data_IF_492447469350
#
_entry.id   IF_492447469350
#
_cell.length_a   1.000
_cell.length_b   1.000
_cell.length_c   1.000
_cell.angle_alpha   90.00
_cell.angle_beta   90.00
_cell.angle_gamma   90.00
#
_symmetry.space_group_name_H-M   'P 1'
#
loop_
_entity.id
_entity.type
_entity.pdbx_description
1 polymer ?
#
# COMPACT_ATOMS: atom_id res chain seq x y z
N UNK A 1 -21.65 -48.69 -13.74
CA UNK A 1 -20.40 -48.19 -12.84
C UNK A 1 -18.95 -48.27 -13.24
N UNK A 2 -18.51 -48.66 -14.49
CA UNK A 2 -17.30 -48.29 -15.13
C UNK A 2 -17.31 -47.23 -15.85
N UNK A 3 -17.92 -46.56 -16.22
CA UNK A 3 -18.05 -45.58 -17.09
C UNK A 3 -17.69 -44.35 -16.01
N UNK A 4 -18.09 -44.12 -15.28
CA UNK A 4 -18.09 -42.73 -13.87
C UNK A 4 -16.69 -42.59 -13.25
N UNK A 5 -15.56 -44.23 -13.85
CA UNK A 5 -14.57 -44.64 -12.88
C UNK A 5 -13.77 -43.78 -14.16
N UNK A 6 -13.40 -44.11 -15.51
CA UNK A 6 -12.77 -43.38 -16.42
C UNK A 6 -13.12 -42.46 -16.49
N UNK A 7 -14.35 -41.33 -16.67
CA UNK A 7 -14.54 -40.11 -16.72
C UNK A 7 -13.78 -39.47 -15.52
N UNK A 8 -13.91 -39.76 -14.09
CA UNK A 8 -13.15 -39.06 -12.93
C UNK A 8 -11.32 -39.58 -13.04
N UNK A 9 -10.62 -40.20 -13.75
CA UNK A 9 -9.11 -40.50 -13.99
C UNK A 9 -9.14 -39.79 -15.33
N UNK A 10 -9.80 -39.09 -16.22
CA UNK A 10 -9.46 -38.05 -17.70
C UNK A 10 -9.63 -37.05 -17.00
N UNK A 11 -10.85 -36.67 -16.34
CA UNK A 11 -10.55 -35.30 -15.36
C UNK A 11 -9.73 -35.14 -14.77
N UNK A 12 -9.05 -35.93 -13.59
CA UNK A 12 -8.06 -35.58 -12.92
C UNK A 12 -6.91 -35.32 -13.81
N UNK A 13 -6.37 -36.11 -14.61
CA UNK A 13 -5.01 -36.15 -15.35
C UNK A 13 -4.95 -34.65 -16.33
N UNK A 14 -6.50 -34.11 -16.65
CA UNK A 14 -6.57 -32.81 -17.53
C UNK A 14 -6.15 -31.50 -16.59
N UNK A 15 -6.99 -31.81 -15.45
CA UNK A 15 -6.83 -30.90 -14.29
C UNK A 15 -5.35 -30.88 -13.56
N UNK A 16 -4.83 -31.71 -13.48
CA UNK A 16 -3.40 -31.90 -13.32
C UNK A 16 -2.13 -31.44 -14.28
N UNK A 17 -2.49 -31.45 -15.48
CA UNK A 17 -1.41 -30.98 -16.31
C UNK A 17 -1.74 -29.86 -16.30
N UNK A 18 -2.75 -28.85 -16.70
CA UNK A 18 -3.49 -27.44 -16.52
C UNK A 18 -2.75 -27.21 -15.49
N UNK A 19 -2.85 -27.38 -14.27
CA UNK A 19 -2.44 -27.09 -13.07
C UNK A 19 -0.71 -26.53 -12.92
N UNK A 20 -0.20 -28.20 -13.85
CA UNK A 20 1.45 -27.48 -13.30
C UNK A 20 1.81 -27.13 -14.75
N UNK A 21 1.16 -26.80 -15.76
CA UNK A 21 1.35 -25.64 -16.86
C UNK A 21 0.90 -24.30 -16.54
N UNK A 22 -0.08 -23.75 -16.02
CA UNK A 22 -0.22 -22.56 -14.98
C UNK A 22 1.32 -22.71 -13.81
N UNK A 23 1.34 -23.35 -13.29
CA UNK A 23 2.66 -22.98 -12.29
C UNK A 23 4.09 -22.83 -13.04
N UNK A 24 4.26 -24.07 -14.27
CA UNK A 24 5.27 -23.30 -15.15
C UNK A 24 5.02 -22.17 -15.77
N UNK A 25 4.07 -21.37 -16.32
CA UNK A 25 3.71 -20.31 -16.82
C UNK A 25 4.25 -19.26 -15.63
N UNK A 26 3.65 -19.46 -14.37
CA UNK A 26 3.78 -18.11 -13.21
C UNK A 26 5.36 -18.24 -13.16
N UNK A 27 6.10 -19.48 -12.53
CA UNK A 27 7.25 -19.32 -12.00
C UNK A 27 8.22 -18.72 -13.59
N UNK A 28 8.04 -18.89 -14.62
CA UNK A 28 8.90 -17.99 -15.74
C UNK A 28 8.23 -16.74 -15.77
N UNK A 29 7.24 -16.47 -15.60
CA UNK A 29 6.66 -14.80 -15.45
C UNK A 29 7.45 -13.93 -14.25
N UNK A 30 7.14 -14.86 -13.08
CA UNK A 30 7.95 -14.15 -11.83
C UNK A 30 9.67 -14.08 -12.56
N UNK A 31 10.42 -14.92 -13.06
CA UNK A 31 11.72 -14.65 -13.13
C UNK A 31 11.68 -13.21 -14.21
N UNK A 32 10.80 -13.17 -14.98
CA UNK A 32 10.93 -11.87 -15.88
C UNK A 32 10.02 -10.74 -15.33
N UNK A 33 9.65 -11.02 -14.23
CA UNK A 33 8.40 -10.11 -13.89
C UNK A 33 8.81 -8.38 -14.04
N UNK A 34 10.08 -8.14 -13.41
CA UNK A 34 10.73 -6.95 -13.60
C UNK A 34 10.72 -6.05 -14.63
N UNK A 35 11.31 -7.16 -16.17
CA UNK A 35 11.35 -6.12 -17.81
C UNK A 35 10.06 -6.35 -17.69
N UNK A 36 8.57 -6.76 -17.52
CA UNK A 36 7.66 -7.14 -17.83
C UNK A 36 7.09 -5.79 -17.40
N UNK A 37 7.63 -5.48 -15.67
CA UNK A 37 6.62 -4.28 -15.35
C UNK A 37 7.37 -2.92 -16.11
N UNK A 38 8.37 -2.92 -16.04
CA UNK A 38 8.71 -1.81 -17.24
C UNK A 38 8.31 -1.96 -18.33
N UNK A 39 8.41 -2.81 -19.26
CA UNK A 39 7.50 -2.31 -20.37
C UNK A 39 6.31 -2.46 -20.50
N UNK A 40 5.32 -2.84 -19.41
CA UNK A 40 4.25 -2.61 -19.43
C UNK A 40 3.59 -1.44 -18.82
N UNK A 41 4.36 -0.77 -17.96
CA UNK A 41 4.54 0.76 -17.97
C UNK A 41 5.07 1.50 -18.87
N UNK A 42 6.07 1.25 -19.60
CA UNK A 42 6.23 1.81 -21.01
C UNK A 42 5.10 1.74 -21.76
N UNK A 43 4.31 1.08 -21.94
CA UNK A 43 3.43 0.56 -23.16
C UNK A 43 2.26 1.34 -23.02
N UNK A 44 1.95 1.64 -20.89
CA UNK A 44 0.67 2.31 -20.93
C UNK A 44 1.05 4.02 -21.02
N UNK A 45 2.27 4.51 -20.66
CA UNK A 45 2.59 5.76 -21.40
C UNK A 45 2.25 6.01 -22.85
N UNK A 46 2.82 5.01 -23.71
CA UNK A 46 2.62 5.02 -25.37
C UNK A 46 1.28 4.84 -25.47
N UNK A 47 0.57 4.08 -24.89
CA UNK A 47 -0.91 4.21 -25.56
C UNK A 47 -1.80 5.21 -24.55
N UNK A 48 -1.12 6.43 -23.56
CA UNK A 48 -1.76 7.61 -23.04
C UNK A 48 -1.48 8.12 -24.55
N UNK A 49 -0.24 8.56 -24.79
CA UNK A 49 -0.06 9.57 -25.94
C UNK A 49 -1.14 9.08 -27.02
N UNK A 50 -0.68 7.75 -27.63
CA UNK A 50 -1.67 7.32 -28.89
C UNK A 50 -3.30 7.60 -28.67
N UNK A 51 -3.67 7.08 -27.72
CA UNK A 51 -5.31 7.62 -27.14
C UNK A 51 -5.58 8.38 -26.01
N UNK A 52 -5.77 9.93 -26.12
CA UNK A 52 -6.37 10.63 -25.16
C UNK A 52 -7.58 9.95 -24.62
N UNK A 53 -8.47 9.77 -25.57
CA UNK A 53 -10.03 9.15 -24.59
C UNK A 53 -9.59 7.85 -23.46
N UNK A 54 -8.43 7.00 -23.79
CA UNK A 54 -7.97 6.12 -22.75
C UNK A 54 -7.31 6.91 -21.62
N UNK A 55 -6.55 7.70 -21.88
CA UNK A 55 -5.99 8.75 -20.63
C UNK A 55 -6.87 9.46 -19.58
N UNK A 56 -7.91 9.69 -20.46
CA UNK A 56 -9.10 10.54 -19.58
C UNK A 56 -9.66 9.60 -19.01
N UNK A 57 -10.18 8.51 -19.66
CA UNK A 57 -11.10 7.78 -18.46
C UNK A 57 -10.17 6.98 -17.11
N UNK A 58 -8.68 6.65 -18.03
CA UNK A 58 -7.69 5.50 -16.71
C UNK A 58 -7.84 6.94 -15.61
N UNK A 59 -7.65 8.27 -16.12
CA UNK A 59 -7.49 9.49 -15.48
C UNK A 59 -8.87 9.85 -14.40
N UNK A 60 -9.77 9.45 -14.59
CA UNK A 60 -11.20 9.71 -13.64
C UNK A 60 -11.17 8.59 -12.36
N UNK A 61 -10.75 7.12 -13.29
CA UNK A 61 -10.69 5.73 -12.51
C UNK A 61 -9.80 6.06 -11.35
N UNK A 62 -8.70 6.12 -11.62
CA UNK A 62 -7.44 6.80 -10.28
C UNK A 62 -8.17 7.96 -9.30
N UNK A 63 -8.81 8.91 -9.98
CA UNK A 63 -9.07 10.15 -9.19
C UNK A 63 -9.96 9.06 -8.12
N UNK A 64 -11.33 8.33 -8.83
CA UNK A 64 -12.16 7.70 -8.02
C UNK A 64 -11.53 7.05 -7.40
N UNK A 65 -10.50 6.18 -7.44
CA UNK A 65 -9.82 5.09 -6.68
C UNK A 65 -9.38 5.80 -5.18
N UNK A 66 -8.18 7.12 -5.60
CA UNK A 66 -8.07 7.96 -4.87
C UNK A 66 -8.92 8.32 -3.77
N UNK A 67 -10.43 8.86 -4.16
CA UNK A 67 -10.93 9.12 -3.13
C UNK A 67 -11.39 7.99 -2.16
N UNK A 68 -11.44 6.73 -3.03
CA UNK A 68 -12.31 6.16 -2.27
C UNK A 68 -11.33 5.22 -1.04
N UNK A 69 -10.05 5.29 -1.79
CA UNK A 69 -8.68 4.84 -0.55
C UNK A 69 -8.86 5.64 0.92
N UNK A 70 -9.15 6.83 0.40
CA UNK A 70 -9.06 7.67 2.13
C UNK A 70 -9.99 6.96 3.05
N UNK A 71 -11.31 6.16 2.47
CA UNK A 71 -12.29 5.36 3.33
C UNK A 71 -11.65 4.12 3.90
N UNK A 72 -11.33 3.52 2.65
CA UNK A 72 -10.79 1.88 2.70
C UNK A 72 -9.22 1.75 3.63
N UNK A 73 -8.57 2.43 3.15
CA UNK A 73 -6.99 2.49 3.84
C UNK A 73 -7.13 2.63 5.38
N UNK A 74 -7.72 2.94 6.29
CA UNK A 74 -7.98 2.80 7.25
C UNK A 74 -8.39 1.08 7.90
N UNK A 75 -9.51 0.79 6.79
CA UNK A 75 -9.93 -0.73 6.92
C UNK A 75 -8.90 -1.85 7.06
N UNK A 76 -8.36 -1.45 5.69
CA UNK A 76 -7.12 -2.24 5.23
C UNK A 76 -5.88 -2.22 6.30
N UNK A 77 -6.00 -1.38 6.83
CA UNK A 77 -4.78 -0.80 7.90
C UNK A 77 -4.72 -1.93 9.00
N UNK A 78 -6.26 -1.41 9.62
CA UNK A 78 -6.88 -2.16 10.55
C UNK A 78 -6.58 -3.53 10.64
N UNK A 79 -7.08 -4.54 9.59
CA UNK A 79 -7.46 -5.68 9.03
C UNK A 79 -5.63 -6.08 9.08
N UNK A 80 -4.50 -5.47 7.91
CA UNK A 80 -3.52 -6.15 8.36
C UNK A 80 -2.66 -6.08 9.77
N UNK A 81 -2.80 -4.82 10.35
CA UNK A 81 -2.00 -4.70 11.04
C UNK A 81 -2.64 -5.66 12.68
N UNK A 82 -3.99 -6.03 12.92
CA UNK A 82 -4.38 -6.43 14.09
C UNK A 82 -3.53 -7.74 14.38
N UNK A 83 -3.55 -8.63 13.54
CA UNK A 83 -3.15 -10.12 13.19
C UNK A 83 -1.56 -10.11 13.70
N UNK A 84 -0.86 -8.87 12.43
CA UNK A 84 0.33 -9.10 13.36
C UNK A 84 0.96 -8.59 14.40
N UNK A 85 0.08 -7.49 14.83
CA UNK A 85 0.31 -7.06 16.68
C UNK A 85 -0.15 -7.71 17.64
N UNK A 86 -1.11 -9.02 17.37
CA UNK A 86 -2.00 -9.91 18.13
C UNK A 86 -0.45 -11.11 18.00
N UNK A 87 -0.43 -11.33 16.79
CA UNK A 87 1.17 -12.59 16.56
C UNK A 87 2.09 -12.08 17.41
N UNK A 88 3.11 -11.05 17.65
CA UNK A 88 3.89 -9.80 18.26
C UNK A 88 4.07 -10.16 19.79
N UNK A 89 2.65 -10.50 20.26
CA UNK A 89 2.33 -10.13 21.61
C UNK A 89 2.25 -11.22 22.51
N UNK A 90 1.54 -12.62 21.43
CA UNK A 90 1.83 -13.87 21.94
C UNK A 90 3.21 -14.86 22.52
N UNK A 91 4.02 -14.42 21.26
CA UNK A 91 5.29 -14.80 21.11
C UNK A 91 6.38 -14.13 21.49
N UNK A 92 6.83 -14.73 22.81
CA UNK A 92 7.73 -14.64 23.47
C UNK A 92 9.27 -14.05 23.03
N UNK A 93 9.48 -14.67 22.24
CA UNK A 93 10.85 -14.73 20.90
C UNK A 93 10.44 -13.62 20.15
N UNK A 94 9.43 -13.83 19.68
CA UNK A 94 9.11 -13.14 18.54
C UNK A 94 8.78 -11.31 19.24
N UNK A 95 8.52 -11.20 20.52
CA UNK A 95 8.73 -9.89 20.72
C UNK A 95 9.86 -9.16 20.95
N UNK A 96 10.82 -10.06 21.89
CA UNK A 96 12.61 -9.10 21.72
C UNK A 96 12.83 -9.07 20.70
N UNK A 97 12.77 -10.12 19.61
CA UNK A 97 13.42 -9.43 18.11
C UNK A 97 12.70 -8.19 17.61
N UNK A 98 10.96 -8.07 17.47
CA UNK A 98 10.12 -7.12 16.83
C UNK A 98 10.67 -5.63 17.64
N UNK A 99 11.03 -5.74 19.09
CA UNK A 99 11.15 -4.52 19.96
C UNK A 99 12.50 -3.68 18.92
N UNK A 100 13.61 -4.82 18.77
CA UNK A 100 14.72 -4.26 18.08
C UNK A 100 14.46 -3.98 16.87
N UNK A 101 13.86 -4.31 15.96
CA UNK A 101 13.57 -4.05 14.43
C UNK A 101 12.32 -3.17 14.49
N UNK A 102 11.54 -3.28 15.12
CA UNK A 102 11.05 -1.78 15.38
C UNK A 102 11.66 -0.55 15.74
N UNK A 103 12.68 -0.49 16.80
CA UNK A 103 13.40 0.23 16.99
C UNK A 103 14.43 0.78 16.00
N UNK A 104 14.80 -0.29 15.68
CA UNK A 104 16.34 -0.24 14.45
C UNK A 104 15.45 0.89 13.02
N UNK A 105 14.51 0.18 12.54
CA UNK A 105 13.76 0.55 11.83
C UNK A 105 12.94 1.91 11.84
N UNK A 106 12.88 2.48 13.35
CA UNK A 106 12.23 4.20 13.49
C UNK A 106 13.17 4.80 13.40
N UNK A 107 15.11 3.94 13.78
CA UNK A 107 15.89 4.71 14.24
C UNK A 107 16.53 5.55 12.56
N UNK A 108 16.66 4.55 11.40
CA UNK A 108 16.73 4.62 10.38
C UNK A 108 15.67 5.57 9.47
N UNK A 109 14.45 5.56 10.07
CA UNK A 109 13.51 6.30 9.23
C UNK A 109 13.79 7.90 9.90
N UNK A 110 13.87 8.15 11.15
CA UNK A 110 14.00 9.54 11.74
C UNK A 110 15.43 9.63 11.02
N UNK A 111 16.43 9.32 10.80
CA UNK A 111 17.80 9.67 10.13
C UNK A 111 17.65 10.14 8.78
N UNK A 112 16.77 9.41 8.28
CA UNK A 112 16.28 9.42 6.92
C UNK A 112 15.72 10.84 6.32
N UNK A 113 14.52 11.13 7.17
CA UNK A 113 13.85 12.11 7.95
C UNK A 113 14.78 13.39 8.02
N UNK A 114 15.21 13.29 8.89
CA UNK A 114 16.07 14.50 9.17
C UNK A 114 17.54 14.70 8.27
N UNK A 115 17.68 13.31 7.24
CA UNK A 115 18.78 13.95 6.16
C UNK A 115 17.80 14.55 5.16
N UNK A 116 16.70 14.65 4.79
CA UNK A 116 15.78 14.82 3.64
C UNK A 116 15.14 16.37 4.28
N UNK A 117 15.28 16.80 5.01
CA UNK A 117 14.78 18.29 5.51
C UNK A 117 15.99 19.01 5.48
N UNK A 118 17.30 18.65 5.96
CA UNK A 118 18.43 19.12 5.77
C UNK A 118 19.06 19.32 4.40
N UNK A 119 18.83 18.45 3.50
CA UNK A 119 18.71 18.13 2.11
C UNK A 119 17.94 19.33 1.37
N UNK A 120 16.73 19.55 2.02
CA UNK A 120 15.23 20.27 0.95
C UNK A 120 16.16 21.39 1.39
N UNK A 121 16.31 21.72 2.44
CA UNK A 121 16.64 23.32 3.28
C UNK A 121 18.26 23.77 2.56
N UNK A 122 18.98 23.24 2.51
CA UNK A 122 19.92 23.77 1.56
C UNK A 122 20.53 23.50 -0.24
N UNK A 123 19.18 22.71 -0.12
CA UNK A 123 19.58 22.64 -2.12
C UNK A 123 18.35 23.68 -2.34
N UNK A 124 16.69 23.87 -1.56
CA UNK A 124 15.76 25.01 -2.09
C UNK A 124 16.07 26.68 -1.18
N UNK A 125 16.93 26.59 -0.37
CA UNK A 125 17.03 27.71 0.71
C UNK A 125 15.69 28.06 1.61
N UNK A 126 14.79 26.92 1.85
CA UNK A 126 13.93 26.77 2.56
C UNK A 126 14.04 26.86 3.71
N UNK A 127 13.60 28.65 4.40
CA UNK A 127 13.39 28.77 5.06
C UNK A 127 12.73 27.71 6.84
N UNK A 128 13.99 27.17 7.21
CA UNK A 128 13.37 26.60 8.69
C UNK A 128 12.73 26.61 9.65
N UNK A 129 12.55 28.01 9.60
CA UNK A 129 11.84 28.87 10.94
C UNK A 129 10.17 29.27 10.19
N UNK A 130 9.28 29.34 10.72
CA UNK A 130 7.80 30.27 9.94
C UNK A 130 8.32 31.89 10.19
N UNK A 131 8.26 32.37 9.18
CA UNK A 131 8.08 33.99 8.74
C UNK A 131 7.94 34.85 10.57
N UNK A 132 7.03 34.21 10.94
CA UNK A 132 6.23 34.65 12.75
C UNK A 132 6.87 34.03 13.70
N UNK A 133 7.88 33.42 13.87
CA UNK A 133 8.11 32.56 15.36
C UNK A 133 9.50 33.44 15.51
N UNK A 134 9.67 33.95 16.40
CA UNK A 134 10.67 34.43 17.17
C UNK A 134 11.45 33.01 18.12
N UNK A 135 10.81 32.54 18.42
CA UNK A 135 11.41 31.52 19.31
C UNK A 135 11.14 30.27 18.85
N UNK A 136 12.64 29.49 19.12
CA UNK A 136 12.67 27.97 18.36
C UNK A 136 11.40 27.08 18.76
N UNK A 137 11.39 27.30 20.60
CA UNK A 137 10.27 26.82 21.53
C UNK A 137 8.74 26.92 20.83
N UNK A 138 8.22 28.47 20.88
CA UNK A 138 7.21 28.48 19.61
C UNK A 138 6.62 27.70 18.79
N UNK A 139 7.74 27.61 17.85
CA UNK A 139 7.71 26.94 16.82
C UNK A 139 7.81 25.24 16.86
N UNK A 140 8.43 24.60 17.86
CA UNK A 140 8.52 23.35 18.39
C UNK A 140 6.72 23.12 18.82
N UNK A 141 6.47 23.68 19.91
CA UNK A 141 4.39 23.40 20.43
C UNK A 141 4.28 23.37 19.65
N UNK A 142 3.64 24.66 18.97
CA UNK A 142 2.94 24.81 17.60
C UNK A 142 3.13 23.73 17.03
N UNK A 143 4.22 22.90 16.04
CA UNK A 143 4.30 21.85 15.64
C UNK A 143 3.86 20.87 16.17
N UNK A 144 4.09 20.90 17.51
CA UNK A 144 3.43 19.94 18.26
C UNK A 144 1.63 19.41 18.13
N UNK A 145 1.33 20.59 18.36
CA UNK A 145 -0.31 20.78 18.54
C UNK A 145 -0.98 20.61 17.70
N UNK A 146 0.13 20.86 16.11
CA UNK A 146 -0.38 20.66 14.92
C UNK A 146 -0.26 19.02 14.61
N UNK A 147 0.41 18.69 15.17
CA UNK A 147 0.69 17.20 15.11
C UNK A 147 -0.35 16.33 15.87
N UNK A 148 -0.57 16.96 16.91
CA UNK A 148 -1.65 15.93 18.19
C UNK A 148 -2.88 16.09 17.33
N UNK A 149 -3.36 17.18 16.64
CA UNK A 149 -4.56 17.92 16.17
C UNK A 149 -4.91 17.38 14.63
N UNK A 150 -3.56 16.80 14.10
CA UNK A 150 -3.70 16.05 13.15
C UNK A 150 -4.15 14.55 13.72
N UNK A 151 -3.46 13.93 14.69
CA UNK A 151 -3.20 12.70 14.98
C UNK A 151 -5.02 11.98 15.08
N UNK A 152 -5.85 13.57 16.23
CA UNK A 152 -7.33 13.04 16.27
C UNK A 152 -8.03 13.33 15.45
N UNK A 153 -8.00 14.14 14.50
CA UNK A 153 -8.62 13.86 13.20
C UNK A 153 -8.70 13.19 12.16
N UNK A 154 -7.28 12.33 12.10
CA UNK A 154 -7.08 11.43 11.27
C UNK A 154 -7.79 9.77 11.34
N UNK A 155 -7.99 9.07 10.53
CA UNK A 155 -9.11 8.29 10.72
C UNK A 155 -8.17 6.93 10.73
N UNK A 156 -6.87 6.89 10.31
CA UNK A 156 -5.40 6.22 10.01
C UNK A 156 -4.74 6.00 11.26
N UNK A 157 -4.64 7.23 11.97
CA UNK A 157 -4.23 7.01 13.81
C UNK A 157 -5.31 5.89 14.36
N UNK A 158 -6.84 6.26 14.51
CA UNK A 158 -7.82 5.23 15.05
C UNK A 158 -7.80 4.15 14.47
N UNK A 159 -7.24 3.62 13.30
CA UNK A 159 -7.15 2.24 12.87
C UNK A 159 -5.86 1.69 13.25
N UNK A 160 -5.00 2.54 13.83
CA UNK A 160 -3.56 1.59 14.18
C UNK A 160 -4.26 1.41 15.48
N UNK A 161 -4.09 2.77 16.33
CA UNK A 161 -5.16 2.15 17.78
C UNK A 161 -5.69 1.18 18.01
N UNK A 162 -7.02 1.21 17.25
CA UNK A 162 -7.97 0.15 17.38
C UNK A 162 -7.27 -1.38 17.06
N UNK A 163 -6.21 -1.77 16.48
CA UNK A 163 -5.54 -2.63 15.52
C UNK A 163 -4.54 -3.14 16.82
N UNK A 164 -4.02 -2.09 17.70
CA UNK A 164 -3.20 -2.78 19.05
C UNK A 164 -4.07 -2.94 20.14
N UNK A 165 -5.16 -2.56 20.11
CA UNK A 165 -6.10 -2.97 21.34
C UNK A 165 -6.97 -4.21 20.53
N UNK A 166 -6.96 -4.38 19.24
CA UNK A 166 -7.63 -5.62 18.98
C UNK A 166 -6.35 -6.65 19.06
N UNK A 167 -5.56 -6.50 19.00
CA UNK A 167 -4.55 -7.68 19.26
C UNK A 167 -3.96 -7.73 20.81
N UNK A 168 -4.27 -7.05 21.53
CA UNK A 168 -4.08 -6.97 22.59
C UNK A 168 -5.41 -7.98 23.83
N UNK A 169 -6.22 -7.63 22.83
CA UNK A 169 -7.28 -8.75 23.22
C UNK A 169 -7.68 -10.04 22.69
N UNK A 170 -7.05 -10.05 21.83
CA UNK A 170 -6.67 -11.21 20.81
C UNK A 170 -5.72 -12.32 21.85
N UNK A 171 -4.93 -11.66 23.14
CA UNK A 171 -3.88 -12.42 23.70
C UNK A 171 -5.00 -13.21 24.88
N UNK A 172 -5.67 -13.04 25.13
CA UNK A 172 -7.04 -13.43 26.02
C UNK A 172 -8.02 -14.76 25.42
N UNK A 173 -8.21 -14.24 24.13
CA UNK A 173 -9.37 -14.67 23.22
C UNK A 173 -8.77 -15.47 22.22
N UNK A 174 -8.59 -16.82 22.30
CA UNK A 174 -8.68 -17.80 21.41
C UNK A 174 -8.98 -17.69 20.02
N UNK A 175 -10.41 -17.42 20.08
CA UNK A 175 -11.53 -18.00 19.12
C UNK A 175 -10.83 -16.62 18.39
N UNK A 176 -11.08 -15.53 18.63
CA UNK A 176 -10.32 -14.17 18.37
C UNK A 176 -9.04 -14.29 17.26
N UNK A 177 -7.98 -14.99 17.95
CA UNK A 177 -6.69 -15.51 17.67
C UNK A 177 -6.79 -16.22 16.13
N UNK A 178 -7.69 -17.21 16.12
CA UNK A 178 -8.06 -17.92 15.15
C UNK A 178 -8.48 -17.18 13.81
N UNK A 179 -9.51 -16.70 14.19
CA UNK A 179 -9.91 -15.61 13.16
C UNK A 179 -9.11 -14.86 12.55
N UNK A 180 -8.14 -13.76 13.43
CA UNK A 180 -7.59 -12.99 12.93
C UNK A 180 -6.66 -13.91 12.22
N UNK A 181 -5.63 -14.80 11.92
CA UNK A 181 -5.18 -15.78 11.80
C UNK A 181 -5.52 -16.47 10.83
N UNK A 182 -6.51 -16.80 10.62
CA UNK A 182 -7.49 -17.41 9.08
C UNK A 182 -6.94 -15.82 8.30
N UNK A 183 -7.94 -14.97 8.98
CA UNK A 183 -7.44 -13.93 7.57
C UNK A 183 -6.26 -13.25 7.22
N UNK A 184 -5.20 -13.73 7.70
CA UNK A 184 -3.75 -13.44 7.35
C UNK A 184 -3.63 -14.86 6.05
N UNK A 185 -3.80 -15.64 6.55
CA UNK A 185 -3.56 -16.59 5.19
C UNK A 185 -4.32 -16.31 4.16
N UNK A 186 -5.77 -16.19 4.09
CA UNK A 186 -6.51 -15.72 3.01
C UNK A 186 -6.02 -14.34 2.30
N UNK A 187 -4.75 -13.00 2.89
CA UNK A 187 -4.43 -12.14 2.61
C UNK A 187 -3.09 -12.53 1.72
N UNK A 188 -2.27 -13.43 2.43
CA UNK A 188 -1.24 -14.13 1.87
C UNK A 188 -1.63 -14.71 0.75
N UNK A 189 -2.51 -15.45 0.42
CA UNK A 189 -3.01 -16.36 -0.69
C UNK A 189 -3.32 -15.52 -1.19
N UNK A 190 -4.20 -14.23 -0.99
CA UNK A 190 -4.44 -13.27 -2.35
C UNK A 190 -3.45 -12.37 -2.75
N UNK A 191 -2.34 -12.50 -1.94
CA UNK A 191 -1.52 -11.62 -2.50
C UNK A 191 -0.09 -12.38 -3.17
N UNK A 192 -0.03 -13.47 -3.04
CA UNK A 192 0.82 -14.27 -3.92
C UNK A 192 0.20 -14.59 -6.05
N UNK A 193 -1.48 -14.25 -5.55
CA UNK A 193 -2.00 -13.91 -7.08
C UNK A 193 -1.80 -12.88 -7.64
N UNK A 194 -2.60 -11.77 -7.15
CA UNK A 194 -1.83 -10.19 -7.15
C UNK A 194 -0.56 -10.10 -7.64
N UNK A 195 0.43 -10.61 -8.01
CA UNK A 195 1.79 -10.61 -8.64
C UNK A 195 1.27 -10.81 -10.14
N UNK A 196 0.73 -11.24 -10.79
CA UNK A 196 -0.04 -11.29 -12.24
C UNK A 196 -0.48 -10.30 -12.48
N UNK A 197 -1.21 -9.41 -11.44
CA UNK A 197 -2.09 -8.04 -11.78
C UNK A 197 -1.16 -6.78 -11.52
N UNK A 198 0.36 -7.40 -11.47
CA UNK A 198 1.17 -5.61 -11.30
C UNK A 198 1.60 -5.13 -12.68
N UNK A 199 1.72 -6.06 -13.95
CA UNK A 199 1.71 -5.14 -15.32
C UNK A 199 0.88 -4.51 -15.82
N UNK A 200 0.00 -5.06 -15.24
CA UNK A 200 -1.86 -4.37 -15.80
C UNK A 200 -1.99 -2.88 -14.85
N UNK A 201 -1.71 -3.02 -13.38
CA UNK A 201 -1.48 -1.61 -12.61
C UNK A 201 -0.36 -0.88 -13.44
N UNK A 202 0.85 -1.21 -13.83
CA UNK A 202 1.96 -0.79 -14.27
C UNK A 202 1.37 -0.34 -15.61
N UNK A 203 0.75 -0.46 -16.62
CA UNK A 203 0.06 -0.13 -17.73
C UNK A 203 -0.88 1.12 -17.00
N UNK A 204 -1.63 1.03 -16.52
CA UNK A 204 -2.64 1.87 -15.97
C UNK A 204 -1.75 3.28 -15.81
N UNK A 205 -1.10 2.84 -14.71
CA UNK A 205 0.33 3.85 -14.17
C UNK A 205 0.65 4.74 -15.42
N UNK A 206 1.04 3.89 -16.35
CA UNK A 206 2.12 4.60 -17.50
C UNK A 206 1.10 5.61 -18.21
N UNK A 207 0.24 4.98 -18.53
CA UNK A 207 -1.25 5.85 -19.21
C UNK A 207 -1.51 7.26 -18.33
N UNK A 208 -1.56 6.81 -16.56
CA UNK A 208 -1.66 8.30 -15.46
C UNK A 208 -0.60 9.05 -16.16
N UNK A 209 0.10 8.58 -15.94
CA UNK A 209 1.52 9.57 -15.72
C UNK A 209 1.67 10.47 -16.86
N UNK A 210 0.90 10.38 -18.51
CA UNK A 210 1.01 11.30 -19.91
C UNK A 210 -0.15 12.00 -19.30
N UNK A 211 -1.44 12.18 -18.39
CA UNK A 211 -2.41 12.58 -17.83
C UNK A 211 -1.87 13.40 -17.15
N UNK A 212 -1.16 13.18 -16.10
CA UNK A 212 -0.37 14.17 -14.78
C UNK A 212 -0.65 15.32 -15.24
N UNK A 213 0.21 16.08 -15.82
CA UNK A 213 -0.12 17.50 -16.47
C UNK A 213 -1.69 18.11 -16.75
N UNK A 214 -2.59 17.80 -17.17
CA UNK A 214 -3.81 18.02 -17.86
C UNK A 214 -4.40 17.95 -16.71
N UNK A 215 -4.21 17.08 -15.31
CA UNK A 215 -5.26 17.55 -14.07
C UNK A 215 -4.59 18.05 -13.28
N UNK A 216 -3.22 18.35 -13.09
CA UNK A 216 -2.63 19.41 -12.44
C UNK A 216 -3.20 20.83 -12.94
N UNK A 217 -3.22 21.14 -14.51
CA UNK A 217 -2.99 22.34 -14.80
C UNK A 217 -4.98 22.79 -14.51
N UNK A 218 -5.99 21.65 -14.70
CA UNK A 218 -7.16 21.72 -13.90
C UNK A 218 -7.74 22.07 -13.00
N UNK A 219 -6.99 21.70 -11.79
CA UNK A 219 -6.68 21.58 -10.48
C UNK A 219 -6.29 23.11 -10.20
N UNK A 220 -4.87 23.73 -10.62
CA UNK A 220 -4.34 24.97 -10.58
C UNK A 220 -5.53 26.09 -11.05
N UNK A 221 -5.93 25.84 -11.74
CA UNK A 221 -7.54 26.74 -12.78
C UNK A 221 -8.71 26.70 -11.76
N UNK A 222 -8.87 25.47 -11.29
CA UNK A 222 -10.01 25.39 -10.22
C UNK A 222 -9.54 26.81 -9.18
N UNK A 223 -8.58 26.16 -8.49
CA UNK A 223 -8.11 26.93 -7.02
C UNK A 223 -7.87 28.22 -7.25
N UNK A 224 -7.25 28.62 -8.51
CA UNK A 224 -7.32 30.17 -9.53
C UNK A 224 -8.41 30.80 -9.04
N UNK A 225 -9.72 30.68 -9.44
CA UNK A 225 -10.73 31.05 -9.35
C UNK A 225 -11.54 31.10 -7.90
N UNK A 226 -11.04 30.41 -6.65
CA UNK A 226 -11.59 30.33 -5.59
C UNK A 226 -10.78 31.54 -4.55
N UNK A 227 -9.53 31.99 -5.33
CA UNK A 227 -9.17 32.85 -4.45
C UNK A 227 -9.34 34.76 -5.16
#
# INVERSE_FOLDING_TARGET
MRLFQVIKVVYKFSLLNLVKFFCFITKKFEKYLSLITVLALLFGFLLGKLHPSIATKVGTLIDLFINSYNYIAPIIILLILTPVVARMIRSNRIRKFGKYILFWTTLRRFFACLWAVIFTMLVFDLPLLPNHSTNFFEALVSTFSSFIKMMISNPYFYAVVLSIILGLISKKNQWLYNLLNNYIRAIEYIGQHSILLIPLFMITIGVYIYELPNVLEKQMELNGRDM
#
